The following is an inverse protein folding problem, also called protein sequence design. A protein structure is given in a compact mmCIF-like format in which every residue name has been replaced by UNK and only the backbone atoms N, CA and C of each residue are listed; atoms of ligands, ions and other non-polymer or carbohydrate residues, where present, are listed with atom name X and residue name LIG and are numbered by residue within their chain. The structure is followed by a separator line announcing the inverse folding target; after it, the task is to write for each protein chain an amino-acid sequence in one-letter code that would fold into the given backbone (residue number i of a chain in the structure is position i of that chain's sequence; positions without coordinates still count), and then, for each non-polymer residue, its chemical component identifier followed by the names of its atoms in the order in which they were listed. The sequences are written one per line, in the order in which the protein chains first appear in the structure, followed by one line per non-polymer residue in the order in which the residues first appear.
data_IF_221456974636
#
_entry.id   IF_221456974636
#
_cell.length_a   1.000
_cell.length_b   1.000
_cell.length_c   1.000
_cell.angle_alpha   90.00
_cell.angle_beta   90.00
_cell.angle_gamma   90.00
#
_symmetry.space_group_name_H-M   'P 1'
#
loop_
_entity.id
_entity.type
_entity.pdbx_description
1 polymer ?
#
# COMPACT_ATOMS: atom_id res chain seq x y z
N UNK A 1 6.99 19.97 -12.45
CA UNK A 1 5.55 19.86 -11.93
C UNK A 1 4.87 18.52 -11.85
N UNK A 2 3.94 18.17 -10.65
CA UNK A 2 3.07 16.87 -10.86
C UNK A 2 2.50 16.73 -12.16
N UNK A 3 2.23 16.19 -12.79
CA UNK A 3 1.57 15.60 -14.24
C UNK A 3 0.33 15.45 -13.21
N UNK A 4 -0.53 16.10 -13.62
CA UNK A 4 -2.42 16.07 -13.51
C UNK A 4 -3.13 15.51 -14.81
N UNK A 5 -3.78 14.39 -14.35
CA UNK A 5 -4.59 13.77 -15.28
C UNK A 5 -6.10 13.35 -14.66
N UNK A 6 -7.13 13.25 -15.58
CA UNK A 6 -8.39 13.91 -14.73
C UNK A 6 -9.07 12.29 -14.90
N UNK A 7 -9.68 11.45 -14.34
CA UNK A 7 -10.43 10.23 -14.25
C UNK A 7 -11.55 10.83 -14.43
N UNK A 8 -12.89 10.01 -14.66
CA UNK A 8 -13.96 9.81 -15.02
C UNK A 8 -14.06 8.94 -13.67
N UNK A 9 -14.98 8.89 -13.23
CA UNK A 9 -15.65 8.12 -11.67
C UNK A 9 -17.11 8.12 -11.42
N UNK A 10 -18.21 7.29 -11.07
CA UNK A 10 -19.25 7.18 -10.68
C UNK A 10 -19.36 8.01 -9.53
N UNK A 11 -20.78 8.74 -9.87
CA UNK A 11 -21.18 9.57 -8.61
C UNK A 11 -21.04 8.48 -7.29
N UNK A 12 -21.04 7.37 -6.80
CA UNK A 12 -20.81 6.31 -5.65
C UNK A 12 -19.68 6.41 -4.88
N UNK A 13 -18.67 5.90 -6.33
CA UNK A 13 -16.85 6.59 -6.05
C UNK A 13 -16.74 7.66 -5.41
N UNK A 14 -16.92 9.00 -5.95
CA UNK A 14 -16.99 10.10 -5.23
C UNK A 14 -17.18 10.21 -4.48
N UNK A 15 -18.84 9.86 -3.69
CA UNK A 15 -18.93 9.78 -2.13
C UNK A 15 -18.50 9.12 -1.33
N UNK A 16 -17.98 7.66 -1.46
CA UNK A 16 -16.80 7.07 -0.99
C UNK A 16 -15.44 7.84 -0.90
N UNK A 17 -14.85 8.16 -1.77
CA UNK A 17 -13.61 9.41 -1.86
C UNK A 17 -14.04 10.23 -0.52
N UNK A 18 -14.94 10.88 -1.04
CA UNK A 18 -15.46 12.02 -0.07
C UNK A 18 -15.28 11.71 1.64
N UNK A 19 -15.83 10.34 2.08
CA UNK A 19 -16.09 9.73 3.60
C UNK A 19 -14.71 9.41 3.94
N UNK A 20 -14.10 8.88 3.22
CA UNK A 20 -12.60 7.79 3.11
C UNK A 20 -11.61 9.43 3.81
N UNK A 21 -11.66 10.50 2.49
CA UNK A 21 -11.15 11.79 3.14
C UNK A 21 -11.29 12.49 4.81
N UNK A 22 -12.77 11.82 4.58
CA UNK A 22 -13.22 13.17 6.31
C UNK A 22 -12.53 11.67 7.25
N UNK A 23 -12.72 10.46 7.13
CA UNK A 23 -12.12 9.84 8.06
C UNK A 23 -10.51 9.89 8.29
N UNK A 24 -9.89 10.38 7.29
CA UNK A 24 -8.58 9.86 7.31
C UNK A 24 -7.68 11.17 7.52
N UNK A 25 -8.86 12.19 7.85
CA UNK A 25 -8.23 13.97 7.73
C UNK A 25 -7.68 14.18 6.93
N UNK A 26 -7.66 13.85 5.37
CA UNK A 26 -6.99 13.84 4.12
C UNK A 26 -7.45 15.50 3.87
N UNK A 27 -6.17 15.90 3.05
CA UNK A 27 -6.19 17.44 2.54
C UNK A 27 -7.03 17.30 1.11
N UNK A 28 -6.62 16.33 0.42
CA UNK A 28 -7.04 16.03 -1.04
C UNK A 28 -7.69 14.42 -1.67
N UNK A 29 -8.64 14.19 -2.32
CA UNK A 29 -8.73 13.17 -3.06
C UNK A 29 -7.36 12.50 -3.61
N UNK A 30 -6.12 12.96 -4.23
CA UNK A 30 -5.21 11.94 -4.35
C UNK A 30 -4.16 11.57 -3.17
N UNK A 31 -4.06 12.14 -2.10
CA UNK A 31 -3.50 11.61 -0.80
C UNK A 31 -4.38 10.25 -0.11
N UNK A 32 -5.86 10.52 -0.78
CA UNK A 32 -6.81 9.62 -0.20
C UNK A 32 -6.32 8.15 -0.93
N UNK A 33 -6.16 8.69 -2.38
CA UNK A 33 -5.63 7.31 -3.39
C UNK A 33 -4.54 6.96 -3.40
N UNK A 34 -3.69 7.98 -2.87
CA UNK A 34 -2.22 6.88 -2.81
C UNK A 34 -2.22 6.54 -1.62
N UNK A 35 -3.37 6.67 -0.64
CA UNK A 35 -3.23 5.34 0.25
C UNK A 35 -3.88 4.37 0.35
N UNK A 36 -4.67 4.56 -0.44
CA UNK A 36 -5.56 2.99 -0.81
C UNK A 36 -4.83 2.42 -1.83
N UNK A 37 -3.99 2.75 -2.61
CA UNK A 37 -3.02 2.19 -3.44
C UNK A 37 -1.86 1.73 -2.61
N UNK A 38 -1.45 2.56 -1.61
CA UNK A 38 -0.50 1.83 -0.92
C UNK A 38 -0.98 0.31 -0.08
N UNK A 39 -1.84 0.40 0.59
CA UNK A 39 -2.73 -0.62 1.35
C UNK A 39 -2.70 -2.09 0.63
N UNK A 40 -3.54 -1.51 -0.77
CA UNK A 40 -3.85 -2.23 -1.82
C UNK A 40 -2.28 -3.48 -2.09
N UNK A 41 -1.42 -2.24 -2.30
CA UNK A 41 -0.20 -3.23 -2.62
C UNK A 41 0.15 -3.75 -1.58
N UNK A 42 0.14 -3.25 -0.34
CA UNK A 42 0.42 -4.22 0.87
C UNK A 42 0.10 -5.48 1.29
N UNK A 43 -1.43 -5.06 0.76
CA UNK A 43 -2.48 -6.35 1.37
C UNK A 43 -2.51 -7.63 -0.07
N UNK A 44 -1.76 -7.02 -1.08
CA UNK A 44 -1.94 -8.14 -2.13
C UNK A 44 0.03 -8.66 -2.23
N UNK A 45 1.09 -7.69 -1.35
CA UNK A 45 2.65 -8.58 -1.19
C UNK A 45 1.90 -9.36 -0.24
N UNK A 46 1.60 -9.41 1.10
CA UNK A 46 1.31 -9.92 1.99
C UNK A 46 0.63 -11.23 1.53
N UNK A 47 -0.62 -11.36 0.73
CA UNK A 47 -1.37 -12.50 -0.31
C UNK A 47 -0.03 -13.33 -0.38
N UNK A 48 0.78 -12.70 -1.35
CA UNK A 48 1.32 -13.42 -2.25
C UNK A 48 2.42 -14.06 -1.29
N UNK A 49 3.22 -13.29 -0.62
CA UNK A 49 4.04 -14.27 0.31
C UNK A 49 3.74 -15.09 1.36
N UNK A 50 2.34 -15.67 1.40
CA UNK A 50 2.19 -16.47 1.86
C UNK A 50 2.60 -16.48 3.45
N UNK A 51 1.50 -15.43 3.95
CA UNK A 51 2.41 -15.15 5.41
C UNK A 51 2.96 -15.97 6.33
N UNK A 52 4.66 -15.85 6.14
CA UNK A 52 5.77 -15.91 7.59
C UNK A 52 6.12 -14.84 8.27
N UNK A 53 5.08 -13.87 9.41
CA UNK A 53 5.22 -12.95 10.10
C UNK A 53 6.57 -13.94 10.64
N UNK A 54 7.86 -13.34 10.98
CA UNK A 54 8.56 -13.43 11.62
C UNK A 54 10.06 -13.82 11.10
N UNK A 55 10.37 -14.03 9.76
CA UNK A 55 11.64 -14.17 9.17
C UNK A 55 12.56 -12.39 9.11
N UNK A 56 13.03 -12.38 9.51
CA UNK A 56 14.19 -11.12 9.98
C UNK A 56 15.20 -11.77 8.55
N UNK A 57 15.70 -10.51 8.32
CA UNK A 57 16.67 -10.98 7.00
C UNK A 57 17.57 -11.68 8.01
N UNK A 58 18.09 -12.95 7.29
CA UNK A 58 19.11 -13.83 7.46
C UNK A 58 20.22 -13.18 7.72
N UNK A 59 20.87 -13.46 9.49
CA UNK A 59 22.14 -12.71 9.41
C UNK A 59 22.73 -13.47 8.88
N UNK A 60 24.24 -13.28 8.59
CA UNK A 60 25.03 -13.26 7.93
C UNK A 60 25.86 -15.12 8.64
N UNK A 61 25.69 -14.97 9.58
CA UNK A 61 25.74 -16.39 10.56
C UNK A 61 25.19 -17.46 10.22
N UNK A 62 23.72 -17.10 9.82
CA UNK A 62 22.83 -18.51 9.09
C UNK A 62 23.16 -18.53 7.72
N UNK A 63 23.81 -18.10 6.82
CA UNK A 63 24.47 -18.63 5.35
C UNK A 63 25.32 -20.14 5.30
N UNK A 64 24.84 -20.53 4.66
CA UNK A 64 25.46 -22.03 4.19
C UNK A 64 27.12 -22.35 4.40
N UNK A 65 27.23 -21.01 3.28
CA UNK A 65 28.62 -20.98 3.07
C UNK A 65 29.59 -20.30 4.14
N UNK A 66 28.56 -20.18 5.25
CA UNK A 66 29.70 -19.64 6.91
C UNK A 66 29.96 -20.87 7.13
N UNK A 67 29.86 -22.32 6.80
CA UNK A 67 30.32 -23.55 7.72
C UNK A 67 31.37 -23.91 7.16
N UNK A 68 32.65 -23.07 6.87
CA UNK A 68 33.99 -23.95 6.13
C UNK A 68 34.34 -24.78 7.80
#
# INVERSE_FOLDING_TARGET
MTEVTTIKVSKNTLRGLERLKRIMGASSYDEVIRELIREYRASRLSRLMGRRPGLSPLREEERLDARD
#
